data_IF_411440121374
#
_entry.id   IF_411440121374
#
_cell.length_a   1.000
_cell.length_b   1.000
_cell.length_c   1.000
_cell.angle_alpha   90.00
_cell.angle_beta   90.00
_cell.angle_gamma   90.00
#
_symmetry.space_group_name_H-M   'P 1'
#
loop_
_entity.id
_entity.type
_entity.pdbx_description
1 polymer ?
#
# COMPACT_ATOMS: atom_id res chain seq x y z
N UNK A 1 -7.41 19.51 -28.11
CA UNK A 1 -6.95 18.90 -26.78
C UNK A 1 -7.10 16.80 -27.76
N UNK A 2 -6.39 16.03 -28.06
CA UNK A 2 -6.79 15.14 -28.63
C UNK A 2 -7.02 13.62 -27.46
N UNK A 3 -7.19 12.54 -27.38
CA UNK A 3 -7.68 11.79 -26.62
C UNK A 3 -6.43 11.03 -26.27
N UNK A 4 -5.19 10.74 -27.18
CA UNK A 4 -4.35 10.57 -26.96
C UNK A 4 -3.09 11.48 -25.54
N UNK A 5 -3.51 12.73 -25.96
CA UNK A 5 -2.67 13.63 -25.73
C UNK A 5 -2.98 13.99 -24.05
N UNK A 6 -4.48 13.55 -23.77
CA UNK A 6 -5.36 13.13 -22.34
C UNK A 6 -4.79 12.12 -21.94
N UNK A 7 -4.34 11.50 -22.10
CA UNK A 7 -3.82 9.72 -22.08
C UNK A 7 -2.38 10.15 -21.06
N UNK A 8 -1.66 10.58 -21.87
CA UNK A 8 -0.40 11.38 -21.86
C UNK A 8 -0.18 11.72 -20.67
N UNK A 9 -0.98 12.60 -20.50
CA UNK A 9 -0.92 13.90 -19.27
C UNK A 9 -1.45 13.20 -18.06
N UNK A 10 -2.59 12.06 -17.72
CA UNK A 10 -2.84 11.25 -16.89
C UNK A 10 -1.63 10.39 -16.47
N UNK A 11 -1.31 9.55 -17.48
CA UNK A 11 -0.22 8.99 -17.37
C UNK A 11 1.31 10.22 -16.55
N UNK A 12 1.45 11.20 -16.70
CA UNK A 12 1.83 12.24 -16.38
C UNK A 12 2.52 12.71 -14.92
N UNK A 13 1.11 12.70 -14.74
CA UNK A 13 0.52 13.20 -13.29
C UNK A 13 0.13 11.84 -12.80
N UNK A 14 0.07 10.59 -13.28
CA UNK A 14 0.13 9.19 -12.20
C UNK A 14 1.72 8.99 -11.72
N UNK A 15 2.20 9.68 -12.83
CA UNK A 15 4.09 9.36 -12.26
C UNK A 15 4.28 10.48 -11.54
N UNK A 16 3.99 11.58 -11.77
CA UNK A 16 4.31 12.98 -10.73
C UNK A 16 3.67 12.37 -9.12
N UNK A 17 2.78 11.99 -8.97
CA UNK A 17 1.99 11.98 -7.87
C UNK A 17 1.77 10.08 -7.51
N UNK A 18 3.08 9.47 -7.61
CA UNK A 18 2.87 8.34 -7.67
C UNK A 18 2.88 7.56 -6.04
N UNK A 19 3.48 8.63 -5.67
CA UNK A 19 4.04 8.43 -4.14
C UNK A 19 2.26 9.08 -3.30
N UNK A 20 1.50 9.98 -3.38
CA UNK A 20 0.59 10.38 -2.92
C UNK A 20 -0.98 9.68 -3.37
N UNK A 21 -0.48 9.18 -4.59
CA UNK A 21 -1.31 7.75 -4.99
C UNK A 21 -1.36 6.40 -3.61
N UNK A 22 -0.24 6.27 -3.74
CA UNK A 22 0.12 5.22 -3.44
C UNK A 22 0.01 5.04 -1.95
N UNK A 23 -0.20 6.52 -1.11
CA UNK A 23 -0.76 6.82 0.22
C UNK A 23 -2.12 6.69 0.58
N UNK A 24 -2.82 7.32 -0.68
CA UNK A 24 -4.73 7.33 -0.61
C UNK A 24 -5.23 5.76 -0.68
N UNK A 25 -4.56 4.79 -1.62
CA UNK A 25 -4.64 3.65 -1.78
C UNK A 25 -4.78 2.83 -0.43
N UNK A 26 -3.61 3.20 0.36
CA UNK A 26 -3.33 2.22 1.48
C UNK A 26 -3.69 2.81 2.29
N UNK A 27 -4.13 4.58 2.98
CA UNK A 27 -5.07 4.57 3.29
C UNK A 27 -6.18 3.17 3.64
N UNK A 28 -7.17 3.55 2.37
CA UNK A 28 -8.51 3.07 1.96
C UNK A 28 -8.10 1.71 2.93
N UNK A 29 -7.13 1.16 2.59
CA UNK A 29 -6.66 -0.28 3.10
C UNK A 29 -6.29 -0.32 4.29
N UNK A 30 -6.08 0.53 4.91
CA UNK A 30 -5.62 0.54 6.26
C UNK A 30 -6.97 1.05 7.23
N UNK A 31 -7.74 1.67 6.65
CA UNK A 31 -9.06 1.87 6.89
C UNK A 31 -10.19 0.75 7.09
N UNK A 32 -10.09 0.05 5.85
CA UNK A 32 -10.55 -1.23 5.55
C UNK A 32 -9.86 -2.62 7.09
N UNK A 33 -9.01 -2.47 6.99
CA UNK A 33 -8.30 -3.36 8.02
C UNK A 33 -8.28 -3.05 9.50
N UNK A 34 -8.69 -1.62 9.79
CA UNK A 34 -8.96 -0.95 11.40
C UNK A 34 -10.02 -1.56 11.73
N UNK A 35 -11.69 -1.78 10.98
CA UNK A 35 -12.48 -2.06 11.38
C UNK A 35 -12.30 -3.44 12.46
N UNK A 36 -11.16 -4.05 11.66
CA UNK A 36 -11.02 -5.49 12.23
C UNK A 36 -9.59 -5.65 13.18
N UNK A 37 -9.22 -4.79 13.28
CA UNK A 37 -7.84 -4.77 14.46
C UNK A 37 -8.18 -4.42 15.56
N UNK A 38 -7.73 -6.04 16.07
CA UNK A 38 -7.94 -5.83 17.67
C UNK A 38 -6.37 -5.84 18.28
N UNK A 39 -6.15 -5.27 19.18
CA UNK A 39 -4.41 -5.59 19.26
C UNK A 39 -4.39 -6.08 20.02
N UNK A 40 -4.77 -7.16 20.64
CA UNK A 40 -5.02 -8.66 21.28
C UNK A 40 -4.44 -9.74 20.52
N UNK A 41 -5.05 -9.54 19.24
CA UNK A 41 -5.36 -10.60 18.39
C UNK A 41 -5.06 -9.91 16.99
N UNK A 42 -3.80 -9.44 16.41
CA UNK A 42 -4.30 -8.84 15.26
C UNK A 42 -4.32 -9.65 14.20
N UNK A 43 -4.94 -9.30 12.78
CA UNK A 43 -4.93 -10.44 11.61
C UNK A 43 -3.87 -11.02 11.37
N UNK A 44 -3.97 -11.53 10.30
CA UNK A 44 -2.62 -12.76 9.76
C UNK A 44 -1.98 -11.89 9.33
N UNK A 45 -0.87 -11.72 9.29
CA UNK A 45 0.16 -10.66 8.25
C UNK A 45 -0.07 -11.21 7.07
N UNK A 46 -0.05 -12.24 6.34
CA UNK A 46 -0.24 -12.82 5.40
C UNK A 46 -1.59 -12.43 4.37
N UNK A 47 -3.01 -12.56 5.27
CA UNK A 47 -3.95 -11.73 4.83
C UNK A 47 -4.19 -10.52 4.70
N UNK A 48 -3.35 -9.30 5.32
CA UNK A 48 -3.08 -8.39 4.91
C UNK A 48 -2.23 -7.69 4.11
N UNK A 49 -1.25 -8.41 4.25
CA UNK A 49 0.08 -8.31 2.60
C UNK A 49 -1.25 -8.76 1.44
N UNK A 50 -1.75 -9.80 1.55
CA UNK A 50 -2.29 -10.08 0.57
C UNK A 50 -3.49 -9.17 -0.23
N UNK A 51 -4.63 -7.95 0.64
CA UNK A 51 -5.28 -7.59 0.40
C UNK A 51 -4.60 -6.34 0.19
N UNK A 52 -3.17 -6.03 0.63
CA UNK A 52 -2.64 -4.85 -0.15
C UNK A 52 -2.16 -5.00 -1.49
N UNK A 53 -1.94 -6.25 -1.79
CA UNK A 53 -1.21 -6.99 -3.06
C UNK A 53 -2.71 -6.63 -4.28
N UNK A 54 -3.77 -7.04 -3.81
CA UNK A 54 -5.34 -7.18 -4.72
C UNK A 54 -5.37 -5.88 -4.52
N UNK A 55 -5.54 -4.95 -4.08
CA UNK A 55 -5.31 -2.96 -4.27
C UNK A 55 -4.06 -2.71 -5.41
N UNK A 56 -3.46 -3.94 -5.86
CA UNK A 56 -2.49 -3.37 -6.60
C UNK A 56 -1.12 -2.60 -6.33
N UNK A 57 -0.87 -2.42 -4.82
CA UNK A 57 0.41 -2.40 -4.06
C UNK A 57 1.12 -3.30 -4.74
N UNK A 58 2.44 -3.22 -4.78
CA UNK A 58 3.88 -3.86 -4.97
C UNK A 58 4.85 -3.75 -4.01
N UNK A 59 5.69 -4.44 -4.31
CA UNK A 59 7.16 -4.07 -3.41
C UNK A 59 7.66 -3.26 -3.40
N UNK A 60 8.49 -2.52 -4.20
CA UNK A 60 9.06 -1.30 -4.95
C UNK A 60 7.59 -0.22 -4.48
N UNK A 61 6.40 0.02 -4.10
CA UNK A 61 5.65 0.95 -3.28
C UNK A 61 5.81 1.13 -2.03
N UNK A 62 6.08 -0.64 -1.26
CA UNK A 62 5.87 -0.64 -0.16
C UNK A 62 7.08 -0.31 0.87
N UNK A 63 8.48 0.06 -0.03
CA UNK A 63 9.80 0.04 0.78
C UNK A 63 9.87 1.81 0.33
N UNK A 64 9.02 2.72 -0.56
CA UNK A 64 8.83 3.63 -0.63
C UNK A 64 7.84 4.54 0.37
N UNK A 65 6.61 3.91 0.85
CA UNK A 65 5.81 3.89 1.85
C UNK A 65 6.32 4.07 3.13
N UNK A 66 7.23 2.86 3.46
CA UNK A 66 7.64 3.11 4.29
C UNK A 66 8.57 3.89 5.13
N UNK A 67 9.55 4.20 4.17
CA UNK A 67 10.51 5.73 4.26
C UNK A 67 9.59 7.24 4.79
N UNK A 68 8.34 7.28 3.83
CA UNK A 68 7.51 7.98 3.55
C UNK A 68 6.70 8.43 5.71
N UNK A 69 6.30 6.87 5.91
CA UNK A 69 5.71 6.95 7.23
C UNK A 69 6.17 6.92 7.86
N UNK A 70 7.96 6.64 7.64
CA UNK A 70 8.99 6.91 9.08
C UNK A 70 9.25 8.46 9.21
N UNK A 71 9.11 9.12 7.85
CA UNK A 71 9.37 10.57 8.39
C UNK A 71 8.15 11.29 8.78
N UNK A 72 7.15 10.86 8.27
CA UNK A 72 5.68 11.46 8.96
C UNK A 72 5.87 10.72 10.40
N UNK A 73 5.95 9.60 10.83
CA UNK A 73 6.18 9.46 12.44
C UNK A 73 7.18 10.09 12.99
N UNK A 74 8.50 10.72 12.37
CA UNK A 74 9.13 11.16 13.22
C UNK A 74 8.63 13.31 12.86
N UNK A 75 7.92 13.51 12.63
CA UNK A 75 7.60 14.64 12.51
C UNK A 75 6.23 14.85 13.51
N UNK A 76 5.48 13.49 13.90
CA UNK A 76 4.84 13.67 15.56
C UNK A 76 3.13 13.00 15.21
N UNK A 77 2.82 13.01 14.08
CA UNK A 77 1.65 12.67 14.01
C UNK A 77 1.33 11.20 12.85
N UNK A 78 1.04 10.27 12.78
CA UNK A 78 0.59 9.14 12.28
C UNK A 78 -0.72 8.74 12.66
N UNK A 79 -1.96 9.32 11.65
CA UNK A 79 -2.52 8.41 11.64
C UNK A 79 -3.09 7.01 11.77
N UNK A 80 -4.13 6.80 13.20
CA UNK A 80 -4.06 5.28 13.39
C UNK A 80 -3.88 4.38 12.61
N UNK A 81 -4.57 4.31 11.24
CA UNK A 81 -4.89 3.02 10.10
C UNK A 81 -2.96 3.40 9.58
N UNK A 82 -2.56 4.33 9.59
CA UNK A 82 -1.15 4.65 9.22
C UNK A 82 -0.02 3.37 10.13
N UNK A 83 -0.27 3.92 11.34
CA UNK A 83 0.20 3.05 12.28
C UNK A 83 0.24 1.75 11.69
N UNK A 84 -0.75 1.20 11.69
CA UNK A 84 -1.19 -0.30 11.69
C UNK A 84 -0.30 -0.78 9.90
N UNK A 85 -0.36 -0.13 9.37
CA UNK A 85 0.56 -0.30 8.19
C UNK A 85 2.29 -0.81 8.35
N UNK A 86 2.38 0.27 9.54
CA UNK A 86 3.86 0.42 9.71
C UNK A 86 4.22 -0.51 10.71
N UNK A 87 3.11 -1.64 11.31
CA UNK A 87 3.49 -2.94 11.95
C UNK A 87 3.81 -3.66 11.19
N UNK A 88 2.85 -3.93 10.00
CA UNK A 88 2.73 -4.56 8.91
C UNK A 88 4.47 -4.64 7.96
N UNK A 89 4.89 -3.40 7.74
CA UNK A 89 6.01 -3.21 6.58
C UNK A 89 7.05 -4.44 6.73
N UNK A 90 7.46 -4.30 8.18
CA UNK A 90 8.81 -5.79 8.32
C UNK A 90 8.00 -7.02 8.03
N UNK A 91 6.79 -7.51 7.83
CA UNK A 91 6.34 -8.69 7.60
C UNK A 91 6.79 -8.56 6.09
N UNK A 92 6.13 -7.52 5.32
CA UNK A 92 6.85 -7.39 4.11
C UNK A 92 7.74 -7.73 3.44
N UNK A 93 8.87 -7.46 3.69
CA UNK A 93 10.49 -7.75 3.90
C UNK A 93 10.69 -9.19 4.28
N UNK A 94 10.48 -10.13 5.16
CA UNK A 94 10.67 -10.94 5.14
C UNK A 94 10.71 -12.15 4.07
N UNK A 95 11.23 -13.07 3.66
CA UNK A 95 11.36 -13.60 2.31
C UNK A 95 10.44 -14.51 1.90
N UNK A 96 9.47 -14.67 3.15
CA UNK A 96 8.00 -15.81 3.15
C UNK A 96 7.34 -15.08 2.49
N UNK A 97 6.70 -13.89 2.38
CA UNK A 97 5.64 -12.72 2.28
C UNK A 97 5.95 -12.18 1.00
N UNK A 98 7.29 -12.21 0.56
CA UNK A 98 7.92 -11.35 -0.36
C UNK A 98 7.15 -12.13 -1.96
N UNK A 99 7.12 -13.67 -1.95
CA UNK A 99 6.33 -14.30 -2.33
C UNK A 99 4.54 -13.61 -3.10
N UNK A 100 4.00 -13.11 -1.98
CA UNK A 100 2.67 -12.23 -2.46
C UNK A 100 3.16 -11.32 -3.34
N UNK A 101 4.08 -10.42 -3.12
CA UNK A 101 4.32 -9.64 -4.32
C UNK A 101 4.90 -9.52 -5.32
N UNK A 102 5.61 -11.13 -5.26
CA UNK A 102 6.00 -11.77 -6.95
C UNK A 102 5.16 -12.41 -7.34
N UNK A 103 3.74 -13.09 -7.16
CA UNK A 103 3.16 -13.49 -7.79
C UNK A 103 1.75 -12.53 -8.41
N UNK A 104 2.35 -12.33 -9.69
CA UNK A 104 1.12 -11.64 -10.89
C UNK A 104 -0.11 -12.19 -10.42
N UNK A 105 -0.80 -11.38 -9.45
CA UNK A 105 -2.12 -11.57 -9.30
C UNK A 105 -2.76 -11.87 -10.85
N UNK A 106 -3.75 -12.89 -10.97
CA UNK A 106 -4.12 -13.72 -12.23
C UNK A 106 -5.08 -11.66 -12.54
N UNK A 107 -5.21 -11.22 -13.73
CA UNK A 107 -5.95 -10.39 -13.86
C UNK A 107 -7.34 -10.72 -13.48
N UNK A 108 -8.09 -9.25 -12.64
CA UNK A 108 -9.59 -10.28 -12.55
C UNK A 108 -10.09 -10.34 -13.94
N UNK A 109 -10.76 -12.18 -13.68
CA UNK A 109 -11.41 -12.63 -14.55
C UNK A 109 -12.99 -11.42 -15.30
N UNK A 110 -12.92 -10.91 -16.03
CA UNK A 110 -14.00 -10.35 -16.67
C UNK A 110 -15.56 -10.63 -16.89
#
# INVERSE_FOLDING_TARGET
MTISEIRRRIDALKRKFARELAIIKLRRIAEAVADDWNPDQPPEPADVIQRIVRAGFRLPTFIRLRRYLDDVRREGEVPYPNTMVLDLLPWAENDRYRAFFRCELPAPAR
#
